data_IF_624814594139
#
_entry.id   IF_624814594139
#
_cell.length_a   1.000
_cell.length_b   1.000
_cell.length_c   1.000
_cell.angle_alpha   90.00
_cell.angle_beta   90.00
_cell.angle_gamma   90.00
#
_symmetry.space_group_name_H-M   'P 1'
#
loop_
_entity.id
_entity.type
_entity.pdbx_description
1 polymer ?
#
# COMPACT_ATOMS: atom_id res chain seq x y z
N UNK A 1 13.97 -3.37 14.20
CA UNK A 1 13.37 -2.02 15.39
C UNK A 1 13.77 -0.79 14.83
N UNK A 2 12.84 -0.07 13.67
CA UNK A 2 13.61 1.29 13.14
C UNK A 2 12.68 2.86 13.89
N UNK A 3 13.13 3.68 14.40
CA UNK A 3 12.07 4.66 15.15
C UNK A 3 12.96 5.64 14.44
N UNK A 4 11.67 6.84 13.69
CA UNK A 4 12.18 8.00 12.85
C UNK A 4 11.51 9.13 13.47
N UNK A 5 12.02 10.59 13.85
CA UNK A 5 10.85 11.90 13.86
C UNK A 5 11.72 12.35 12.74
N UNK A 6 10.44 13.36 12.29
CA UNK A 6 10.88 13.99 11.17
C UNK A 6 10.40 15.12 11.21
N UNK A 7 11.39 16.53 11.22
CA UNK A 7 10.58 18.05 11.05
C UNK A 7 10.97 18.56 9.96
N UNK A 8 9.79 19.36 8.73
CA UNK A 8 10.02 20.28 7.82
C UNK A 8 9.63 21.02 8.20
N UNK A 9 10.07 21.96 7.25
CA UNK A 9 9.51 23.35 6.65
C UNK A 9 9.26 23.13 5.46
N UNK A 10 8.14 23.31 5.14
CA UNK A 10 7.37 23.30 3.82
C UNK A 10 7.30 24.25 3.10
N UNK A 11 7.94 24.63 2.42
CA UNK A 11 7.75 25.88 1.32
C UNK A 11 7.06 26.14 0.56
N UNK A 12 6.19 26.94 0.78
CA UNK A 12 4.46 27.04 -0.08
C UNK A 12 4.47 28.15 -0.79
N UNK A 13 4.01 27.80 -1.92
CA UNK A 13 4.02 29.45 -3.13
C UNK A 13 3.48 28.53 -4.51
N UNK A 14 2.61 29.36 -4.74
CA UNK A 14 2.24 28.89 -6.22
C UNK A 14 3.38 29.24 -7.39
N UNK A 15 3.62 28.85 -8.24
CA UNK A 15 4.29 29.47 -9.92
C UNK A 15 4.17 31.04 -9.80
N UNK A 16 4.71 31.84 -9.59
CA UNK A 16 4.96 33.44 -9.27
C UNK A 16 4.16 34.36 -7.80
N UNK A 17 3.73 33.29 -6.64
CA UNK A 17 4.00 33.65 -5.64
C UNK A 17 5.32 33.97 -4.82
N UNK A 18 5.29 34.61 -3.88
CA UNK A 18 6.75 34.19 -3.12
C UNK A 18 6.98 33.31 -1.80
N UNK A 19 7.78 32.08 -2.13
CA UNK A 19 7.36 31.50 -1.32
C UNK A 19 7.12 31.57 0.50
N UNK A 20 6.66 31.56 1.10
CA UNK A 20 6.37 31.75 2.74
C UNK A 20 6.61 30.51 3.53
N UNK A 21 7.62 30.52 4.72
CA UNK A 21 7.83 29.55 5.49
C UNK A 21 6.87 29.36 6.96
N UNK A 22 5.79 29.32 6.68
CA UNK A 22 4.74 28.96 7.91
C UNK A 22 4.11 27.66 7.89
N UNK A 23 4.27 26.58 6.64
CA UNK A 23 3.89 25.49 7.01
C UNK A 23 5.26 24.42 7.36
N UNK A 24 4.65 23.63 8.89
CA UNK A 24 5.19 23.07 9.03
C UNK A 24 4.93 21.55 9.02
N UNK A 25 5.65 20.69 9.05
CA UNK A 25 5.19 19.06 8.79
C UNK A 25 6.21 18.45 9.67
N UNK A 26 5.55 17.79 10.81
CA UNK A 26 5.96 17.09 11.95
C UNK A 26 5.42 15.59 11.88
N UNK A 27 6.43 14.38 11.84
CA UNK A 27 5.97 13.24 11.84
C UNK A 27 6.91 12.55 12.78
N UNK A 28 6.56 11.06 13.61
CA UNK A 28 6.94 10.10 13.80
C UNK A 28 6.49 8.80 13.07
N UNK A 29 7.53 7.95 13.13
CA UNK A 29 7.77 6.55 12.39
C UNK A 29 8.46 5.42 13.02
N UNK A 30 7.35 4.48 13.13
CA UNK A 30 7.62 3.38 14.10
C UNK A 30 7.65 1.98 13.59
N UNK A 31 8.93 1.17 13.31
CA UNK A 31 8.76 0.12 11.93
C UNK A 31 9.32 -1.04 13.16
N UNK A 32 8.40 -1.40 13.66
CA UNK A 32 9.24 -3.01 14.31
C UNK A 32 9.09 -4.23 13.16
N UNK A 33 10.26 -4.89 12.52
CA UNK A 33 9.74 -6.44 11.83
C UNK A 33 9.87 -7.65 12.70
N UNK A 34 9.43 -8.51 12.02
CA UNK A 34 10.04 -10.02 12.66
C UNK A 34 10.54 -10.92 11.14
N UNK A 35 11.32 -11.65 11.73
CA UNK A 35 11.53 -12.69 10.43
C UNK A 35 11.44 -13.82 10.88
N UNK A 36 10.91 -14.96 10.64
CA UNK A 36 11.46 -16.22 11.27
C UNK A 36 11.29 -17.39 10.23
N UNK A 37 12.83 -17.73 10.00
CA UNK A 37 12.57 -18.95 8.88
C UNK A 37 13.60 -20.13 9.32
N UNK A 38 12.90 -21.39 9.30
CA UNK A 38 13.06 -22.44 10.03
C UNK A 38 13.38 -23.23 9.00
N UNK A 39 14.12 -24.23 8.78
CA UNK A 39 14.10 -25.55 7.93
C UNK A 39 13.77 -26.85 8.42
N UNK A 40 13.10 -27.44 7.73
CA UNK A 40 12.64 -28.93 8.67
C UNK A 40 12.17 -29.06 9.08
N UNK A 41 10.79 -27.73 9.41
CA UNK A 41 10.10 -27.61 10.37
C UNK A 41 8.64 -28.76 10.34
N UNK A 42 8.92 -29.45 11.22
CA UNK A 42 7.63 -31.06 11.59
C UNK A 42 8.07 -31.93 10.32
N UNK A 43 8.52 -31.62 9.57
CA UNK A 43 8.50 -32.92 7.92
C UNK A 43 9.80 -32.20 7.71
N UNK A 44 11.23 -33.56 7.31
CA UNK A 44 12.36 -33.14 6.25
C UNK A 44 11.77 -32.59 5.33
N UNK A 45 12.29 -31.69 4.54
CA UNK A 45 12.07 -31.09 3.41
C UNK A 45 10.82 -30.14 3.24
N UNK A 46 10.61 -29.41 4.82
CA UNK A 46 9.84 -28.52 5.18
C UNK A 46 10.15 -27.87 5.11
N UNK A 47 10.26 -26.26 4.72
CA UNK A 47 10.93 -25.05 5.22
C UNK A 47 10.18 -23.91 5.09
N UNK A 48 9.90 -23.38 6.02
CA UNK A 48 9.01 -22.04 6.47
C UNK A 48 9.74 -20.78 6.75
N UNK A 49 9.32 -20.11 5.67
CA UNK A 49 9.64 -18.72 6.71
C UNK A 49 8.53 -17.28 6.47
N UNK A 50 8.53 -16.73 7.64
CA UNK A 50 7.29 -15.97 7.91
C UNK A 50 7.95 -14.51 8.13
N UNK A 51 7.62 -13.57 7.47
CA UNK A 51 8.06 -11.99 7.39
C UNK A 51 7.10 -11.22 8.50
N UNK A 52 7.03 -10.66 9.25
CA UNK A 52 5.57 -9.42 9.77
C UNK A 52 6.34 -8.19 9.38
N UNK A 53 6.09 -7.23 8.92
CA UNK A 53 6.56 -5.93 9.17
C UNK A 53 5.19 -4.91 9.60
N UNK A 54 5.42 -4.31 10.30
CA UNK A 54 4.16 -3.05 11.34
C UNK A 54 5.16 -1.94 10.90
N UNK A 55 4.50 -0.58 10.57
CA UNK A 55 4.68 0.26 10.37
C UNK A 55 3.13 1.71 10.44
N UNK A 56 3.83 2.08 11.45
CA UNK A 56 3.04 2.93 12.06
C UNK A 56 3.59 4.53 11.86
N UNK A 57 2.66 5.40 11.35
CA UNK A 57 3.17 6.96 10.39
C UNK A 57 2.26 7.90 11.30
N UNK A 58 2.77 8.86 12.13
CA UNK A 58 2.25 10.07 12.35
C UNK A 58 2.86 11.30 11.59
N UNK A 59 1.55 11.72 11.19
CA UNK A 59 1.80 13.00 10.67
C UNK A 59 1.20 14.19 11.31
N UNK A 60 1.54 14.99 11.46
CA UNK A 60 0.97 16.48 11.70
C UNK A 60 1.60 17.62 10.65
N UNK A 61 0.73 18.22 10.01
CA UNK A 61 0.84 19.30 9.01
C UNK A 61 0.07 20.37 9.61
N UNK A 62 0.79 21.64 10.03
CA UNK A 62 0.27 23.13 10.34
C UNK A 62 0.88 23.58 9.20
N UNK A 63 -0.58 24.88 8.85
CA UNK A 63 -0.38 25.95 8.17
C UNK A 63 -0.59 26.55 8.88
N UNK A 64 -0.50 28.07 9.74
CA UNK A 64 -0.41 28.87 10.34
C UNK A 64 -0.98 30.52 9.08
N UNK A 65 -0.46 30.23 7.76
CA UNK A 65 -0.66 31.12 7.12
C UNK A 65 -2.03 31.98 6.77
N UNK A 66 -3.06 32.62 6.53
CA UNK A 66 -4.00 33.62 6.24
C UNK A 66 -3.54 34.50 5.06
N UNK A 67 -2.32 34.88 4.70
CA UNK A 67 -2.43 35.69 3.09
C UNK A 67 -0.93 34.91 2.56
N UNK A 68 -0.49 35.40 1.63
CA UNK A 68 0.09 34.87 0.50
C UNK A 68 0.51 36.44 -0.44
N UNK A 69 2.34 36.38 -0.55
CA UNK A 69 2.60 37.98 -1.08
C UNK A 69 2.83 37.28 -2.78
N UNK A 70 2.49 38.43 -3.54
CA UNK A 70 2.92 37.88 -5.08
C UNK A 70 4.31 38.76 -4.68
N UNK A 71 5.34 38.61 -6.29
CA UNK A 71 6.24 38.87 -6.57
C UNK A 71 6.81 40.34 -6.33
N UNK A 72 5.74 40.92 -6.46
CA UNK A 72 5.64 43.23 -5.93
C UNK A 72 5.74 43.09 -4.28
N UNK A 73 5.62 41.82 -3.44
CA UNK A 73 5.58 42.07 -2.16
C UNK A 73 4.22 42.46 -1.38
N UNK A 74 3.13 42.20 -2.47
CA UNK A 74 1.83 42.71 -2.14
C UNK A 74 0.98 41.49 -1.34
N UNK A 75 0.64 41.87 0.09
CA UNK A 75 -0.44 40.61 0.54
C UNK A 75 -1.71 40.61 0.06
N UNK A 76 -1.97 39.41 -0.55
CA UNK A 76 -2.90 39.02 -0.40
C UNK A 76 -4.06 38.23 0.31
N UNK A 77 -4.97 38.53 0.90
CA UNK A 77 -5.78 37.13 1.67
C UNK A 77 -6.03 36.03 0.74
N UNK A 78 -5.76 34.77 1.32
CA UNK A 78 -6.43 33.73 0.72
C UNK A 78 -7.77 33.30 1.18
N UNK A 79 -8.98 33.56 -0.01
CA UNK A 79 -9.94 33.92 0.11
C UNK A 79 -10.73 32.58 -0.42
N UNK A 80 -10.29 31.63 -1.41
CA UNK A 80 -10.15 30.57 -2.23
C UNK A 80 -10.40 29.16 -1.44
N UNK A 81 -11.26 28.29 -1.39
CA UNK A 81 -11.08 26.54 -0.74
C UNK A 81 -9.87 25.89 -1.02
N UNK A 82 -9.20 26.00 -2.57
CA UNK A 82 -8.25 25.33 -2.96
C UNK A 82 -6.62 26.67 -2.20
N UNK A 83 -6.97 27.49 -2.06
CA UNK A 83 -5.52 28.31 -1.17
C UNK A 83 -5.70 28.50 0.08
N UNK A 84 -6.22 27.47 0.70
CA UNK A 84 -6.80 27.44 2.24
C UNK A 84 -5.68 27.11 2.90
N UNK A 85 -4.93 28.31 3.71
CA UNK A 85 -3.68 27.93 4.01
C UNK A 85 -4.21 27.35 5.34
N UNK A 86 -4.16 27.97 6.63
CA UNK A 86 -4.74 28.08 7.68
C UNK A 86 -5.18 26.04 8.06
N UNK A 87 -4.28 25.71 7.92
CA UNK A 87 -4.47 24.23 8.03
C UNK A 87 -3.92 23.75 9.57
N UNK A 88 -4.59 22.61 10.38
CA UNK A 88 -4.08 21.80 11.60
C UNK A 88 -4.47 20.63 11.30
N UNK A 89 -4.19 19.56 10.84
CA UNK A 89 -4.63 18.18 10.51
C UNK A 89 -3.60 17.20 11.16
N UNK A 90 -3.97 15.54 11.22
CA UNK A 90 -3.14 14.89 11.57
C UNK A 90 -3.63 13.72 11.09
N UNK A 91 -2.61 13.30 10.48
CA UNK A 91 -2.92 12.04 10.02
C UNK A 91 -2.19 10.80 10.59
N UNK A 92 -2.77 9.27 10.84
CA UNK A 92 -2.94 8.18 11.60
C UNK A 92 -2.66 6.99 10.35
N UNK A 93 -1.10 6.65 10.29
CA UNK A 93 -1.17 6.05 9.03
C UNK A 93 -0.89 4.35 10.06
N UNK A 94 -1.47 3.47 9.50
CA UNK A 94 -1.19 2.23 10.34
C UNK A 94 -0.97 1.36 8.89
N UNK A 95 0.24 0.64 8.39
CA UNK A 95 0.17 -0.75 7.84
C UNK A 95 0.70 -1.79 8.55
N UNK A 96 0.18 -3.35 8.04
CA UNK A 96 0.52 -4.60 8.10
C UNK A 96 0.99 -4.99 7.16
N UNK A 97 2.63 -5.66 6.82
CA UNK A 97 2.82 -6.32 5.52
C UNK A 97 2.96 -8.11 6.46
N UNK A 98 2.75 -8.69 6.11
CA UNK A 98 3.05 -9.80 6.22
C UNK A 98 3.33 -11.15 4.92
N UNK A 99 4.21 -11.63 5.28
CA UNK A 99 4.60 -13.00 4.22
C UNK A 99 4.84 -13.96 4.98
N UNK A 100 4.08 -14.76 4.32
CA UNK A 100 4.10 -16.71 4.74
C UNK A 100 4.44 -17.43 3.79
N UNK A 101 5.66 -17.77 3.80
CA UNK A 101 6.12 -18.92 2.61
C UNK A 101 6.34 -20.34 3.23
N UNK A 102 5.91 -21.75 2.77
CA UNK A 102 6.25 -23.16 2.95
C UNK A 102 6.41 -23.74 2.03
N UNK A 103 7.52 -24.07 1.80
CA UNK A 103 8.22 -24.95 0.72
C UNK A 103 8.48 -26.33 0.74
N UNK A 104 8.06 -27.17 0.28
CA UNK A 104 7.91 -28.75 0.74
C UNK A 104 8.75 -29.27 -0.60
N UNK A 105 9.49 -30.13 -0.07
CA UNK A 105 10.81 -30.78 -1.47
C UNK A 105 9.93 -32.28 -1.00
N UNK A 106 9.02 -32.75 -1.80
CA UNK A 106 9.54 -34.08 -1.38
C UNK A 106 10.40 -35.10 -2.35
N UNK A 107 11.46 -35.59 -1.78
CA UNK A 107 12.39 -35.69 -2.59
C UNK A 107 13.59 -34.59 -3.58
N UNK A 108 13.63 -35.27 -4.90
CA UNK A 108 14.43 -34.24 -5.49
C UNK A 108 14.29 -33.62 -6.83
N UNK A 109 13.05 -34.35 -6.98
CA UNK A 109 12.14 -33.80 -8.11
C UNK A 109 10.62 -32.98 -7.75
N UNK A 110 10.31 -32.87 -6.89
CA UNK A 110 9.25 -32.64 -6.75
C UNK A 110 9.27 -31.41 -5.72
N UNK A 111 8.39 -30.48 -5.40
CA UNK A 111 8.46 -29.05 -4.80
C UNK A 111 6.66 -28.71 -5.04
N UNK A 112 6.57 -28.47 -3.64
CA UNK A 112 5.41 -27.71 -3.50
C UNK A 112 5.36 -26.46 -2.44
N UNK A 113 5.15 -25.61 -3.14
CA UNK A 113 5.32 -24.57 -2.58
C UNK A 113 3.86 -23.58 -2.44
N UNK A 114 3.85 -22.82 -1.12
CA UNK A 114 2.42 -22.14 -0.60
C UNK A 114 2.90 -20.65 -0.11
N UNK A 115 2.80 -19.83 -0.59
CA UNK A 115 2.65 -18.27 -0.25
C UNK A 115 1.81 -17.68 0.08
N UNK A 116 1.20 -16.83 1.35
CA UNK A 116 0.35 -16.31 1.38
C UNK A 116 1.23 -14.75 2.24
N UNK A 117 -0.10 -13.78 1.33
CA UNK A 117 0.74 -12.31 1.55
C UNK A 117 -0.48 -11.54 1.79
N UNK A 118 -0.07 -10.65 3.11
CA UNK A 118 -1.37 -10.02 3.86
C UNK A 118 -0.78 -8.57 3.69
N UNK A 119 -1.46 -7.83 3.55
CA UNK A 119 -1.43 -6.16 3.52
C UNK A 119 -2.52 -5.24 4.00
N UNK A 120 -2.46 -5.12 5.66
CA UNK A 120 -3.15 -4.27 6.27
C UNK A 120 -3.50 -2.79 6.30
N UNK A 121 -4.14 -1.94 5.70
CA UNK A 121 -3.50 -0.64 5.76
C UNK A 121 -5.02 0.08 6.27
N UNK A 122 -4.85 1.30 7.84
CA UNK A 122 -5.53 2.09 7.84
C UNK A 122 -5.20 3.46 8.24
N UNK A 123 -6.16 4.16 7.63
CA UNK A 123 -5.34 5.78 7.60
C UNK A 123 -6.85 6.24 8.35
N UNK A 124 -6.95 7.36 9.67
CA UNK A 124 -7.46 8.21 10.36
C UNK A 124 -6.95 9.86 10.07
N UNK A 125 -7.62 10.65 9.55
CA UNK A 125 -7.35 12.20 9.20
C UNK A 125 -8.37 12.84 10.69
N UNK A 126 -7.89 13.88 11.43
CA UNK A 126 -8.47 14.82 12.09
C UNK A 126 -8.04 15.75 11.72
N UNK A 127 -8.63 16.75 11.57
CA UNK A 127 -8.66 17.88 11.84
C UNK A 127 -8.83 18.60 13.46
N UNK A 128 -7.45 19.48 13.43
CA UNK A 128 -7.33 19.48 14.85
C UNK A 128 -7.64 21.01 15.24
N UNK A 129 -8.47 21.83 14.09
CA UNK A 129 -9.34 23.12 13.74
C UNK A 129 -10.71 22.61 13.91
N UNK A 130 -11.68 23.42 14.61
CA UNK A 130 -13.00 23.46 14.96
C UNK A 130 -13.81 22.84 13.92
N UNK A 131 -13.49 23.04 12.63
CA UNK A 131 -13.88 22.32 11.59
C UNK A 131 -13.69 20.98 11.05
N UNK A 132 -14.31 19.67 11.62
CA UNK A 132 -13.70 18.74 10.56
C UNK A 132 -14.45 18.69 9.30
N UNK A 133 -13.59 18.11 8.46
CA UNK A 133 -14.38 17.50 7.31
C UNK A 133 -15.12 16.10 7.64
N UNK A 134 -16.27 15.98 7.55
CA UNK A 134 -17.18 14.83 7.13
C UNK A 134 -16.03 13.70 7.07
N UNK A 135 -16.12 13.72 5.77
CA UNK A 135 -14.94 12.68 5.19
C UNK A 135 -13.76 12.60 6.11
N UNK A 136 -13.34 12.91 6.77
CA UNK A 136 -11.94 12.87 8.07
C UNK A 136 -12.38 12.26 9.26
N UNK A 137 -13.43 11.96 9.40
CA UNK A 137 -14.38 10.90 10.84
C UNK A 137 -14.51 9.86 10.15
N UNK A 138 -14.27 9.28 8.97
CA UNK A 138 -14.64 8.21 8.32
C UNK A 138 -13.22 7.63 7.90
N UNK A 139 -12.85 6.45 8.92
CA UNK A 139 -11.47 5.68 8.85
C UNK A 139 -11.04 5.35 7.39
N UNK A 140 -10.19 5.42 6.50
CA UNK A 140 -9.87 4.66 5.44
C UNK A 140 -9.03 3.32 5.68
N UNK A 141 -9.38 2.30 5.20
CA UNK A 141 -8.77 1.06 5.54
C UNK A 141 -8.67 -0.08 4.07
N UNK A 142 -8.09 -0.69 4.06
CA UNK A 142 -7.69 -1.69 3.02
C UNK A 142 -6.92 -2.61 3.49
N UNK A 143 -7.40 -4.00 2.52
CA UNK A 143 -6.75 -5.52 3.43
C UNK A 143 -6.68 -6.26 1.80
N UNK A 144 -5.72 -6.71 1.60
CA UNK A 144 -5.06 -7.37 0.51
C UNK A 144 -4.33 -8.30 0.92
N UNK A 145 -5.18 -9.79 0.67
CA UNK A 145 -4.57 -10.98 0.69
C UNK A 145 -4.54 -11.95 -0.45
N UNK A 146 -3.19 -12.62 -0.73
CA UNK A 146 -2.79 -12.97 -1.89
C UNK A 146 -2.42 -14.62 -1.26
N UNK A 147 -3.29 -15.83 -1.97
CA UNK A 147 -2.84 -17.01 -1.28
C UNK A 147 -2.02 -17.33 -2.71
N UNK A 148 -1.12 -18.02 -3.04
CA UNK A 148 -0.54 -19.04 -4.15
C UNK A 148 -0.21 -20.35 -3.61
N UNK A 149 -0.67 -21.11 -4.52
CA UNK A 149 -0.22 -22.43 -4.28
C UNK A 149 0.76 -22.98 -5.50
N UNK A 150 2.08 -23.09 -5.50
CA UNK A 150 2.84 -23.78 -6.56
C UNK A 150 3.15 -25.17 -6.64
N UNK A 151 3.16 -26.04 -7.75
CA UNK A 151 3.90 -27.22 -7.99
C UNK A 151 4.56 -27.08 -8.81
N UNK A 152 6.06 -27.60 -8.26
CA UNK A 152 7.05 -27.74 -9.35
C UNK A 152 7.83 -28.91 -9.28
N UNK A 153 8.21 -29.59 -11.35
CA UNK A 153 8.44 -30.91 -11.41
C UNK A 153 9.67 -31.09 -12.11
N UNK A 154 11.10 -31.26 -11.38
CA UNK A 154 12.01 -31.66 -11.92
C UNK A 154 12.84 -32.93 -12.51
N UNK A 155 12.32 -33.65 -13.52
CA UNK A 155 12.43 -35.23 -13.31
C UNK A 155 13.71 -35.50 -14.49
N UNK A 156 14.51 -34.23 -14.35
CA UNK A 156 15.84 -33.95 -15.08
C UNK A 156 16.24 -32.96 -15.02
N UNK A 157 17.90 -32.60 -14.72
CA UNK A 157 18.71 -31.27 -14.72
C UNK A 157 17.99 -30.74 -15.78
N UNK A 158 17.98 -31.62 -16.88
CA UNK A 158 17.45 -30.69 -18.24
C UNK A 158 15.87 -30.05 -18.44
N UNK A 159 14.99 -30.75 -17.41
CA UNK A 159 13.66 -30.17 -17.62
C UNK A 159 13.41 -29.42 -16.10
N UNK A 160 12.74 -28.53 -16.30
CA UNK A 160 12.00 -27.74 -15.04
C UNK A 160 10.44 -27.69 -15.43
N UNK A 161 9.52 -27.71 -15.05
CA UNK A 161 8.38 -27.56 -15.23
C UNK A 161 7.49 -27.42 -13.92
N UNK A 162 6.84 -25.88 -13.94
CA UNK A 162 5.89 -25.30 -12.58
C UNK A 162 4.29 -24.86 -13.18
N UNK A 163 3.42 -24.90 -12.26
CA UNK A 163 1.97 -24.96 -12.27
C UNK A 163 1.86 -24.17 -11.34
N UNK A 164 1.14 -22.74 -11.21
CA UNK A 164 0.83 -22.13 -10.16
C UNK A 164 -1.13 -22.03 -10.05
N UNK A 165 -1.72 -21.62 -8.85
CA UNK A 165 -2.74 -20.89 -8.69
C UNK A 165 -2.36 -19.81 -7.94
N UNK A 166 -3.14 -18.61 -7.71
CA UNK A 166 -3.26 -17.45 -7.23
C UNK A 166 -4.76 -17.32 -6.52
N UNK A 167 -5.32 -16.73 -5.48
CA UNK A 167 -6.35 -16.70 -5.04
C UNK A 167 -5.97 -15.05 -4.33
N UNK A 168 -7.03 -14.21 -4.87
CA UNK A 168 -6.73 -12.78 -4.80
C UNK A 168 -7.40 -12.09 -4.38
N UNK A 169 -7.84 -11.70 -3.04
CA UNK A 169 -9.21 -10.91 -1.89
C UNK A 169 -8.65 -9.59 -1.60
N UNK A 170 -9.28 -8.46 -1.76
CA UNK A 170 -9.03 -7.34 -1.31
C UNK A 170 -10.32 -6.77 -0.57
N UNK A 171 -10.31 -6.25 0.63
CA UNK A 171 -11.63 -5.48 1.55
C UNK A 171 -11.19 -3.95 1.24
N UNK A 172 -12.03 -3.27 1.04
CA UNK A 172 -11.71 -1.70 1.43
C UNK A 172 -12.95 -0.95 1.92
N UNK A 173 -12.77 0.02 2.73
CA UNK A 173 -13.60 0.87 3.44
C UNK A 173 -13.32 1.88 3.52
N UNK A 174 -13.94 2.79 3.09
CA UNK A 174 -13.72 4.30 3.76
C UNK A 174 -14.63 5.45 3.29
N UNK A 175 -14.86 6.70 3.19
CA UNK A 175 -16.03 7.71 2.78
C UNK A 175 -16.44 7.95 1.37
N UNK A 176 -17.35 7.97 1.32
CA UNK A 176 -18.44 7.73 -0.27
C UNK A 176 -19.16 9.45 0.11
N UNK A 177 -18.97 10.25 -0.92
CA UNK A 177 -19.98 11.56 -0.77
C UNK A 177 -21.30 10.79 -1.29
N UNK A 178 -22.00 11.00 -0.46
CA UNK A 178 -23.94 10.86 -0.86
C UNK A 178 -24.42 11.53 -1.70
N UNK A 179 -24.13 12.43 -1.88
CA UNK A 179 -24.34 14.24 -2.70
C UNK A 179 -23.27 14.53 -3.60
N UNK A 180 -23.82 15.05 -4.29
CA UNK A 180 -23.16 15.86 -5.60
C UNK A 180 -22.22 16.72 -5.19
N UNK A 181 -22.75 17.37 -3.98
CA UNK A 181 -21.81 19.03 -3.31
C UNK A 181 -20.56 18.40 -2.35
N UNK A 182 -20.70 16.77 -2.35
CA UNK A 182 -19.79 16.37 -1.37
C UNK A 182 -19.62 16.95 0.30
N UNK A 183 -20.75 17.33 0.49
CA UNK A 183 -21.14 17.47 1.91
C UNK A 183 -21.68 16.75 2.96
N UNK A 184 -21.94 15.50 2.44
CA UNK A 184 -22.47 14.65 3.06
C UNK A 184 -21.51 13.03 2.78
N UNK A 185 -21.01 12.36 3.56
CA UNK A 185 -20.13 11.31 3.68
C UNK A 185 -20.64 9.39 4.45
N UNK A 186 -20.64 8.94 3.89
CA UNK A 186 -20.91 7.42 4.47
C UNK A 186 -19.79 6.80 4.80
N UNK A 187 -19.61 5.95 5.46
CA UNK A 187 -18.75 4.81 5.01
C UNK A 187 -19.28 3.35 4.28
N UNK A 188 -18.66 2.86 3.33
CA UNK A 188 -19.05 2.27 2.19
C UNK A 188 -17.93 1.40 2.11
N UNK A 189 -18.19 0.03 1.88
CA UNK A 189 -17.26 -0.96 1.82
C UNK A 189 -17.37 -1.74 0.51
N UNK A 190 -16.16 -2.65 -0.06
CA UNK A 190 -15.92 -2.94 -0.96
C UNK A 190 -15.30 -4.26 -1.28
N UNK A 191 -15.42 -5.36 -1.70
CA UNK A 191 -14.75 -6.44 -1.90
C UNK A 191 -14.62 -7.27 -2.91
N UNK A 192 -13.22 -7.48 -3.59
CA UNK A 192 -13.45 -7.62 -4.49
C UNK A 192 -12.66 -9.16 -4.50
N UNK A 193 -12.90 -10.21 -5.25
CA UNK A 193 -11.87 -11.72 -5.33
C UNK A 193 -11.84 -11.98 -6.63
N UNK A 194 -10.77 -12.86 -6.71
CA UNK A 194 -10.61 -12.85 -8.43
C UNK A 194 -9.12 -14.54 -8.50
N UNK A 195 -9.06 -15.14 -9.01
CA UNK A 195 -8.24 -16.40 -9.53
C UNK A 195 -7.10 -16.18 -10.52
N UNK A 196 -5.94 -15.93 -10.38
CA UNK A 196 -5.26 -15.99 -11.45
C UNK A 196 -4.79 -17.96 -11.08
N UNK A 197 -3.64 -17.75 -12.65
CA UNK A 197 -3.27 -19.39 -12.78
C UNK A 197 -1.83 -19.03 -13.74
N UNK A 198 -1.40 -19.92 -13.69
CA UNK A 198 -0.05 -20.10 -14.53
C UNK A 198 0.77 -21.36 -14.29
N UNK A 199 1.37 -22.01 -15.75
CA UNK A 199 1.83 -22.59 -16.07
C UNK A 199 3.58 -22.14 -16.41
N UNK A 200 4.47 -22.64 -16.61
CA UNK A 200 6.09 -21.70 -17.15
C UNK A 200 6.86 -23.79 -17.34
N UNK A 201 7.62 -23.33 -18.38
CA UNK A 201 8.25 -24.92 -18.56
C UNK A 201 10.06 -24.13 -19.09
N UNK A 202 10.80 -24.99 -18.90
CA UNK A 202 12.27 -24.89 -19.17
C UNK A 202 12.73 -25.95 -19.56
N UNK A 203 13.42 -25.93 -20.90
CA UNK A 203 13.66 -27.32 -21.44
C UNK A 203 15.30 -26.98 -21.93
N UNK A 204 16.79 -27.42 -21.25
CA UNK A 204 17.96 -27.27 -21.85
C UNK A 204 17.93 -28.39 -22.97
N UNK A 205 17.78 -28.32 -24.07
CA UNK A 205 18.38 -28.87 -25.72
C UNK A 205 19.40 -28.95 -25.65
N UNK A 206 20.70 -28.65 -25.35
CA UNK A 206 21.93 -28.90 -25.29
C UNK A 206 22.81 -27.53 -24.47
N UNK A 207 24.14 -27.78 -24.34
CA UNK A 207 24.79 -26.72 -23.57
C UNK A 207 24.76 -25.05 -24.52
N UNK A 208 24.14 -24.41 -23.74
CA UNK A 208 24.11 -22.93 -24.08
C UNK A 208 22.87 -22.68 -24.29
N UNK A 209 22.00 -23.99 -25.02
CA UNK A 209 20.64 -23.70 -25.58
C UNK A 209 19.73 -24.08 -24.70
N UNK A 210 18.91 -23.26 -24.44
CA UNK A 210 17.29 -23.45 -23.25
C UNK A 210 16.47 -22.98 -23.97
N UNK A 211 15.04 -23.83 -23.92
CA UNK A 211 13.46 -23.35 -24.50
C UNK A 211 12.89 -22.66 -23.26
N UNK A 212 12.50 -21.89 -23.20
CA UNK A 212 11.70 -21.59 -22.10
C UNK A 212 10.20 -20.92 -22.72
N UNK A 213 8.77 -21.33 -21.66
CA UNK A 213 7.49 -21.16 -22.11
C UNK A 213 6.78 -20.91 -20.78
N UNK A 214 6.12 -19.74 -20.91
CA UNK A 214 5.25 -19.35 -20.06
C UNK A 214 4.14 -18.79 -20.24
N UNK A 215 2.83 -18.70 -19.28
CA UNK A 215 1.50 -18.03 -19.74
C UNK A 215 1.58 -18.20 -18.00
N UNK A 216 0.53 -16.61 -17.94
CA UNK A 216 0.27 -16.37 -16.94
C UNK A 216 -1.03 -15.47 -16.53
N UNK A 217 -2.17 -15.92 -16.41
CA UNK A 217 -3.21 -14.89 -15.73
C UNK A 217 -3.11 -14.42 -14.66
N UNK A 218 -2.61 -12.97 -14.74
CA UNK A 218 -2.85 -12.68 -13.53
C UNK A 218 -3.72 -11.82 -12.95
N UNK A 219 -4.10 -11.32 -12.35
CA UNK A 219 -5.27 -9.87 -11.30
C UNK A 219 -4.80 -9.12 -10.97
N UNK A 220 -4.86 -7.53 -11.56
CA UNK A 220 -4.28 -6.57 -11.06
C UNK A 220 -5.49 -6.07 -9.39
N UNK A 221 -4.28 -6.35 -8.17
CA UNK A 221 -5.90 -5.24 -7.62
C UNK A 221 -5.51 -3.44 -7.30
N UNK A 222 -6.20 -3.28 -7.25
CA UNK A 222 -6.26 -1.53 -7.00
C UNK A 222 -5.27 -1.22 -6.14
N UNK A 223 -4.34 -0.10 -6.31
CA UNK A 223 -3.72 0.42 -5.28
C UNK A 223 -4.61 1.34 -4.38
N UNK A 224 -3.97 1.88 -2.87
CA UNK A 224 -4.58 2.84 -1.82
C UNK A 224 -4.76 4.18 -2.33
N UNK A 225 -3.83 4.71 -3.50
CA UNK A 225 -4.21 5.71 -4.02
C UNK A 225 -4.99 5.87 -5.04
N UNK A 226 -5.49 5.08 -5.72
CA UNK A 226 -6.28 4.61 -6.96
C UNK A 226 -7.71 4.72 -6.15
N UNK A 227 -7.83 4.26 -4.77
CA UNK A 227 -9.14 4.21 -4.39
C UNK A 227 -9.43 5.05 -3.50
N UNK A 228 -8.55 5.78 -2.61
CA UNK A 228 -8.45 6.54 -1.43
C UNK A 228 -8.11 8.53 -2.05
N UNK A 229 -7.50 7.83 -3.09
CA UNK A 229 -6.63 9.48 -3.97
C UNK A 229 -5.51 9.61 -3.14
N UNK A 230 -4.49 10.81 -3.39
CA UNK A 230 -3.70 11.53 -2.91
C UNK A 230 -4.24 12.47 -1.54
N UNK A 231 -3.46 12.68 -1.28
CA UNK A 231 -3.08 13.80 -0.07
C UNK A 231 -3.94 15.46 -0.45
N UNK A 232 -3.52 15.56 -1.50
CA UNK A 232 -3.25 16.65 -2.19
C UNK A 232 -4.06 17.05 -3.95
N UNK A 233 -4.72 16.41 -4.62
CA UNK A 233 -5.40 16.51 -5.80
C UNK A 233 -6.01 15.53 -6.45
N UNK A 234 -6.00 13.93 -5.69
CA UNK A 234 -6.73 13.18 -6.94
C UNK A 234 -7.82 12.66 -5.89
N UNK A 235 -8.92 12.47 -6.57
CA UNK A 235 -9.88 11.82 -6.09
C UNK A 235 -9.94 10.48 -6.25
N UNK A 236 -10.05 9.18 -4.82
CA UNK A 236 -10.17 7.56 -5.39
C UNK A 236 -11.34 7.76 -5.47
N UNK A 237 -11.46 5.86 -6.19
CA UNK A 237 -12.96 5.35 -6.66
C UNK A 237 -12.50 4.42 -5.37
N UNK A 238 -13.36 3.98 -4.14
CA UNK A 238 -13.73 2.47 -4.02
C UNK A 238 -13.81 1.68 -4.52
N UNK A 239 -14.81 1.66 -5.52
CA UNK A 239 -15.83 0.75 -6.71
C UNK A 239 -15.11 0.49 -7.71
N UNK A 240 -13.64 0.55 -8.06
CA UNK A 240 -12.69 0.14 -8.80
C UNK A 240 -12.55 -1.75 -8.76
#
# INVERSE_FOLDING_TARGET
FTYSNMYQDVQTGVRQDIVYGQKHRKGHSLMPSLEYNKRNLFAKGLDVVLTVNYNKNLTTNVDTASYKYNWYGERKLLTSPGEQSYQHSRADNNNWNGTFTANYRLGRVHTLTFNHVLNAFSRSNTSLLAKEEQSDAIAKETRKNISGLSYRLMPSEACNLSVFGKYYNQFVAGPVATDANQNDYVRTTHSVHSVGYGAAGTYFILPGLQAKLSYEKAYRLPTIEEMFGNEDLEMGDIGI
#
